data_IF_974757948078
#
_entry.id   IF_974757948078
#
_cell.length_a   1.000
_cell.length_b   1.000
_cell.length_c   1.000
_cell.angle_alpha   90.00
_cell.angle_beta   90.00
_cell.angle_gamma   90.00
#
_symmetry.space_group_name_H-M   'P 1'
#
loop_
_entity.id
_entity.type
_entity.pdbx_description
1 polymer ?
#
# COMPACT_ATOMS: atom_id res chain seq x y z
N UNK A 1 -5.33 28.43 -58.99
CA UNK A 1 -4.93 27.12 -57.99
C UNK A 1 -4.53 27.11 -56.59
N UNK A 2 -5.47 27.46 -55.82
CA UNK A 2 -5.22 27.16 -54.47
C UNK A 2 -5.13 25.97 -53.82
N UNK A 3 -3.86 26.07 -52.99
CA UNK A 3 -3.87 24.58 -51.97
C UNK A 3 -3.70 24.75 -50.87
N UNK A 4 -5.03 24.39 -50.14
CA UNK A 4 -5.48 24.63 -48.64
C UNK A 4 -4.34 24.10 -47.70
N UNK A 5 -2.95 24.20 -46.98
CA UNK A 5 -2.74 23.47 -46.36
C UNK A 5 -3.26 23.75 -44.91
N UNK A 6 -4.07 22.47 -44.39
CA UNK A 6 -4.20 22.09 -43.01
C UNK A 6 -3.49 22.93 -42.26
N UNK A 7 -3.49 23.55 -41.59
CA UNK A 7 -2.41 23.62 -39.74
C UNK A 7 -2.91 23.08 -39.09
N UNK A 8 -2.54 21.75 -38.16
CA UNK A 8 -2.73 21.30 -37.07
C UNK A 8 -2.16 21.81 -36.44
N UNK A 9 -2.81 22.58 -35.47
CA UNK A 9 -2.65 23.25 -34.61
C UNK A 9 -1.61 22.87 -33.29
N UNK A 10 -0.44 23.11 -33.19
CA UNK A 10 0.19 22.47 -32.00
C UNK A 10 0.44 22.79 -30.55
N UNK A 11 -1.18 23.09 -30.36
CA UNK A 11 -1.16 23.79 -28.80
C UNK A 11 -1.35 22.55 -28.02
N UNK A 12 -1.48 21.04 -28.06
CA UNK A 12 -1.53 19.83 -27.45
C UNK A 12 -0.89 19.34 -26.35
N UNK A 13 0.63 19.82 -26.83
CA UNK A 13 2.02 19.53 -26.30
C UNK A 13 2.70 20.08 -25.11
N UNK A 14 1.69 21.74 -25.33
CA UNK A 14 2.86 22.70 -24.04
C UNK A 14 2.15 22.11 -22.83
N UNK A 15 1.05 21.54 -22.54
CA UNK A 15 0.09 21.60 -21.22
C UNK A 15 0.39 20.39 -20.51
N UNK A 16 1.53 19.73 -20.59
CA UNK A 16 2.41 18.93 -19.59
C UNK A 16 3.51 19.20 -18.84
N UNK A 17 3.81 20.90 -18.43
CA UNK A 17 5.00 21.20 -18.20
C UNK A 17 4.68 21.43 -16.54
N UNK A 18 3.79 21.05 -15.91
CA UNK A 18 3.79 21.65 -14.35
C UNK A 18 3.65 20.75 -13.70
N UNK A 19 3.59 19.57 -13.67
CA UNK A 19 3.26 18.77 -13.05
C UNK A 19 4.65 18.59 -11.77
N UNK A 20 4.30 18.95 -10.44
CA UNK A 20 5.10 19.29 -8.84
C UNK A 20 5.86 17.88 -8.85
N UNK A 21 6.92 17.36 -9.61
CA UNK A 21 7.84 16.51 -9.06
C UNK A 21 7.10 16.29 -7.53
N UNK A 22 6.66 14.68 -7.15
CA UNK A 22 6.64 14.50 -6.02
C UNK A 22 7.53 13.37 -5.97
N UNK A 23 7.81 13.29 -4.54
CA UNK A 23 8.31 12.25 -3.88
C UNK A 23 7.75 11.42 -3.02
N UNK A 24 6.98 9.99 -3.49
CA UNK A 24 6.19 9.11 -2.97
C UNK A 24 6.62 8.38 -2.55
N UNK A 25 6.86 7.87 -1.22
CA UNK A 25 7.08 6.05 -0.75
C UNK A 25 5.79 5.58 -0.50
N UNK A 26 5.54 4.22 -1.74
CA UNK A 26 4.39 3.44 -1.24
C UNK A 26 4.72 2.39 -0.14
N UNK A 27 4.13 2.44 0.57
CA UNK A 27 4.45 1.15 1.40
C UNK A 27 3.40 -0.19 1.68
N UNK A 28 3.26 -1.34 1.05
CA UNK A 28 2.61 -2.34 1.28
C UNK A 28 2.93 -3.81 0.98
N UNK A 29 2.49 -4.34 2.38
CA UNK A 29 2.87 -5.73 2.43
C UNK A 29 2.90 -6.70 1.53
N UNK A 30 2.39 -6.77 0.47
CA UNK A 30 2.38 -7.40 -0.90
C UNK A 30 2.64 -6.31 -2.12
N UNK A 31 3.68 -6.70 -2.98
CA UNK A 31 4.29 -5.96 -3.92
C UNK A 31 4.84 -6.84 -4.67
N UNK A 32 5.46 -6.66 -6.05
CA UNK A 32 6.93 -7.29 -6.85
C UNK A 32 8.13 -6.83 -5.88
N UNK A 33 8.93 -7.50 -5.78
CA UNK A 33 9.38 -9.07 -6.59
C UNK A 33 8.63 -10.25 -5.74
N UNK A 34 7.89 -10.33 -5.25
CA UNK A 34 7.02 -11.65 -4.76
C UNK A 34 6.15 -12.04 -5.72
N UNK A 35 6.52 -13.74 -6.43
CA UNK A 35 5.83 -14.57 -7.22
C UNK A 35 4.48 -14.76 -7.03
N UNK A 36 3.76 -14.02 -6.07
CA UNK A 36 2.36 -14.15 -5.78
C UNK A 36 1.56 -13.65 -6.84
N UNK A 37 0.24 -14.58 -7.23
CA UNK A 37 -0.66 -13.69 -7.63
C UNK A 37 -2.13 -13.03 -6.42
N UNK A 38 -2.25 -12.13 -6.93
CA UNK A 38 -3.31 -10.89 -6.32
C UNK A 38 -3.66 -9.26 -6.88
N UNK A 39 -4.86 -9.01 -6.78
CA UNK A 39 -5.23 -7.80 -6.74
C UNK A 39 -3.77 -6.61 -6.41
N UNK A 40 -3.52 -6.69 -4.93
CA UNK A 40 -2.47 -5.72 -4.80
C UNK A 40 -1.44 -5.64 -5.39
N UNK A 41 -0.77 -6.97 -5.61
CA UNK A 41 0.73 -7.06 -6.28
C UNK A 41 0.26 -6.73 -7.74
N UNK A 42 -0.63 -6.73 -8.38
CA UNK A 42 -1.11 -6.50 -9.58
C UNK A 42 -0.80 -4.83 -10.00
N UNK A 43 -1.53 -4.27 -9.02
CA UNK A 43 -1.64 -2.91 -8.78
C UNK A 43 -0.09 -2.32 -8.17
N UNK A 44 0.88 -2.98 -7.22
CA UNK A 44 1.82 -2.46 -6.36
C UNK A 44 3.04 -2.96 -7.62
N UNK A 45 2.49 -3.53 -8.78
CA UNK A 45 3.24 -3.55 -10.15
C UNK A 45 3.65 -2.47 -11.14
N UNK A 46 1.79 -2.23 -11.62
CA UNK A 46 1.83 -1.27 -12.42
C UNK A 46 1.52 0.45 -11.93
N UNK A 47 1.15 0.78 -10.63
CA UNK A 47 0.77 2.10 -10.23
C UNK A 47 2.10 2.48 -10.23
N UNK A 48 3.24 2.11 -9.35
CA UNK A 48 4.27 2.60 -8.95
C UNK A 48 4.96 3.04 -10.44
N UNK A 49 5.10 2.25 -11.14
CA UNK A 49 5.77 2.15 -12.40
C UNK A 49 5.03 3.71 -13.60
N UNK A 50 3.78 3.74 -13.50
CA UNK A 50 2.87 4.58 -14.14
C UNK A 50 3.29 6.20 -13.47
N UNK A 51 3.55 6.17 -12.30
CA UNK A 51 3.27 7.63 -11.46
C UNK A 51 4.73 7.84 -11.76
N UNK A 52 5.65 6.94 -11.90
CA UNK A 52 7.01 7.56 -12.49
C UNK A 52 7.33 7.93 -13.69
N UNK A 53 6.11 6.95 -14.68
CA UNK A 53 6.34 7.70 -16.20
C UNK A 53 5.55 9.10 -16.27
N UNK A 54 4.78 9.18 -14.86
CA UNK A 54 4.33 10.77 -15.08
C UNK A 54 5.55 11.81 -14.16
N UNK A 55 6.30 11.34 -14.33
CA UNK A 55 7.28 12.03 -13.34
C UNK A 55 7.44 12.36 -12.41
N UNK A 56 6.84 11.70 -11.30
CA UNK A 56 7.06 11.68 -9.81
C UNK A 56 8.47 10.54 -9.40
N UNK A 57 8.75 10.70 -8.40
CA UNK A 57 9.76 9.98 -7.82
C UNK A 57 9.09 8.88 -7.17
N UNK A 58 8.95 8.01 -7.19
CA UNK A 58 8.50 7.10 -6.68
C UNK A 58 9.37 5.51 -6.69
N UNK A 59 8.97 5.41 -5.26
CA UNK A 59 9.99 4.30 -4.59
C UNK A 59 8.45 3.26 -3.36
N UNK A 60 9.06 1.62 -3.67
CA UNK A 60 8.10 0.81 -2.69
C UNK A 60 9.02 0.45 -1.49
N UNK A 61 8.32 0.19 -0.47
CA UNK A 61 8.68 -0.29 1.20
C UNK A 61 7.98 -1.46 0.96
N UNK A 62 8.69 -2.64 1.38
CA UNK A 62 8.14 -3.69 0.92
C UNK A 62 9.18 -4.43 2.67
N UNK A 63 7.98 -5.51 2.93
CA UNK A 63 8.39 -7.12 3.98
C UNK A 63 9.74 -7.47 3.12
N UNK A 64 11.40 -7.29 3.78
CA UNK A 64 12.07 -9.41 3.12
C UNK A 64 11.61 -10.51 3.46
N UNK A 65 10.86 -10.65 2.95
CA UNK A 65 10.28 -12.43 2.43
C UNK A 65 11.35 -12.97 2.46
N UNK A 66 11.16 -14.47 3.01
CA UNK A 66 11.61 -15.86 2.72
C UNK A 66 11.79 -15.82 1.16
N UNK A 67 10.38 -15.46 0.39
CA UNK A 67 10.16 -15.75 -1.02
C UNK A 67 10.83 -14.72 -1.88
N UNK A 68 11.06 -13.71 -1.06
CA UNK A 68 12.01 -12.69 -1.94
C UNK A 68 13.38 -12.93 -2.07
N UNK A 69 13.83 -13.25 -0.97
CA UNK A 69 15.34 -14.08 -0.79
C UNK A 69 15.55 -15.34 -1.60
N UNK A 70 14.97 -16.15 -1.48
CA UNK A 70 14.97 -17.08 -2.15
C UNK A 70 14.70 -16.98 -4.02
N UNK A 71 13.94 -16.20 -4.58
CA UNK A 71 13.99 -15.68 -5.92
C UNK A 71 15.33 -15.41 -6.64
N UNK A 72 16.01 -16.62 -7.38
CA UNK A 72 17.26 -16.40 -7.90
C UNK A 72 16.97 -15.07 -9.01
N UNK A 73 15.85 -14.53 -9.36
CA UNK A 73 15.83 -13.40 -10.42
C UNK A 73 15.79 -11.90 -9.88
N UNK A 74 15.48 -12.14 -8.60
CA UNK A 74 16.01 -10.88 -7.86
C UNK A 74 16.79 -10.43 -6.87
N UNK A 75 17.91 -9.53 -7.49
CA UNK A 75 19.06 -9.13 -6.25
C UNK A 75 18.59 -8.14 -5.60
N UNK A 76 18.87 -8.54 -4.39
CA UNK A 76 18.71 -7.05 -2.92
C UNK A 76 20.19 -7.07 -3.10
N UNK A 77 20.94 -5.86 -2.50
CA UNK A 77 21.62 -5.50 -1.85
C UNK A 77 21.75 -4.41 -0.50
N UNK A 78 22.41 -4.97 -0.15
CA UNK A 78 22.39 -4.53 1.82
C UNK A 78 22.93 -3.00 1.30
N UNK A 79 21.86 -2.10 2.52
CA UNK A 79 22.17 -0.85 2.42
C UNK A 79 23.64 -0.53 3.73
N UNK A 80 23.64 -1.53 4.34
CA UNK A 80 24.36 -1.26 5.82
C UNK A 80 23.79 -0.71 6.86
N UNK A 81 22.96 -0.04 6.60
CA UNK A 81 21.57 0.39 7.62
C UNK A 81 20.83 -0.55 8.41
N UNK A 82 20.63 -0.33 9.55
CA UNK A 82 20.20 -1.14 10.41
C UNK A 82 19.81 0.38 11.41
N UNK A 83 18.20 -0.43 12.45
CA UNK A 83 17.36 1.14 13.02
C UNK A 83 16.96 0.18 14.03
N UNK A 84 17.06 0.09 15.29
CA UNK A 84 16.31 -0.77 16.45
C UNK A 84 14.88 0.04 16.26
N UNK A 85 14.29 -0.86 16.17
CA UNK A 85 12.65 -0.75 16.26
C UNK A 85 11.88 -1.37 17.71
N UNK A 86 11.30 -0.91 18.58
CA UNK A 86 10.85 -1.14 19.66
C UNK A 86 9.02 -1.26 19.06
N UNK A 87 8.52 -2.58 20.09
CA UNK A 87 7.06 -3.28 19.85
C UNK A 87 7.04 -3.57 21.26
N UNK A 88 6.37 -2.75 21.67
CA UNK A 88 5.98 -2.72 23.31
C UNK A 88 7.55 -3.08 23.91
N UNK A 89 7.16 -4.00 24.68
CA UNK A 89 8.85 -4.43 25.74
C UNK A 89 9.71 -4.88 24.76
N UNK A 90 9.44 -5.01 23.95
CA UNK A 90 10.83 -5.92 23.10
C UNK A 90 11.71 -4.65 22.19
N UNK A 91 12.74 -5.10 21.53
CA UNK A 91 13.59 -4.23 20.45
C UNK A 91 13.63 -5.00 19.55
N UNK A 92 13.54 -4.49 18.12
CA UNK A 92 13.92 -5.70 17.04
C UNK A 92 15.18 -4.88 16.19
N UNK A 93 15.78 -5.57 15.46
CA UNK A 93 16.72 -4.72 14.08
C UNK A 93 16.19 -5.01 13.12
N UNK A 94 15.72 -3.47 12.84
CA UNK A 94 15.21 -3.65 11.20
C UNK A 94 16.56 -3.50 10.23
N UNK A 95 16.26 -4.17 8.84
CA UNK A 95 17.89 -4.27 8.51
C UNK A 95 17.44 -3.82 6.92
N UNK A 96 17.97 -2.85 6.32
CA UNK A 96 17.58 -1.97 4.80
C UNK A 96 18.08 -2.49 4.14
N UNK A 97 17.43 -3.36 3.03
CA UNK A 97 18.26 -3.72 1.43
C UNK A 97 17.68 -2.86 0.60
N UNK A 98 18.29 -2.88 -0.91
CA UNK A 98 17.77 -2.30 -1.24
C UNK A 98 17.46 -3.12 -2.98
N UNK A 99 16.94 -2.70 -3.53
CA UNK A 99 16.82 -3.55 -5.40
C UNK A 99 15.91 -2.75 -6.21
N UNK A 100 15.80 -3.13 -7.11
CA UNK A 100 14.58 -2.45 -8.15
C UNK A 100 13.63 -3.43 -8.94
N UNK A 101 12.53 -3.12 -9.48
CA UNK A 101 11.60 -3.57 -9.98
C UNK A 101 12.02 -4.11 -11.55
N UNK A 102 11.42 -5.28 -11.87
CA UNK A 102 11.56 -5.10 -13.58
C UNK A 102 11.01 -4.07 -14.47
N UNK A 103 10.19 -2.93 -13.73
CA UNK A 103 10.00 -1.76 -14.40
C UNK A 103 10.95 -1.13 -13.81
N UNK A 104 12.13 -1.01 -13.10
CA UNK A 104 13.12 -0.21 -12.68
C UNK A 104 12.59 0.70 -11.62
N UNK A 105 11.12 0.59 -10.92
CA UNK A 105 11.41 1.19 -9.38
C UNK A 105 11.84 0.85 -8.67
N UNK A 106 12.26 2.05 -7.63
CA UNK A 106 13.14 1.57 -6.45
C UNK A 106 12.20 1.05 -5.26
N UNK A 107 13.25 0.00 -5.00
CA UNK A 107 12.62 -1.12 -3.93
C UNK A 107 13.85 -0.67 -2.38
N UNK A 108 12.88 -0.72 -1.63
CA UNK A 108 13.11 -1.18 -0.21
C UNK A 108 12.78 -2.03 0.46
N UNK A 109 13.39 -3.09 0.94
CA UNK A 109 13.07 -4.15 1.94
C UNK A 109 13.68 -4.06 2.95
N UNK A 110 12.53 -4.52 3.84
CA UNK A 110 12.63 -4.39 5.37
C UNK A 110 12.58 -5.84 5.91
N UNK A 111 13.81 -5.80 6.16
CA UNK A 111 14.48 -7.98 6.97
C UNK A 111 14.58 -7.57 8.24
N UNK A 112 13.39 -8.76 8.93
CA UNK A 112 13.64 -8.74 9.99
C UNK A 112 13.22 -10.42 10.02
N UNK A 113 14.40 -11.40 10.02
CA UNK A 113 14.16 -12.76 10.12
C UNK A 113 13.07 -13.33 10.87
N UNK A 114 13.00 -12.78 12.29
CA UNK A 114 11.68 -13.04 13.00
C UNK A 114 10.77 -12.98 12.62
N UNK A 115 10.08 -12.31 12.34
CA UNK A 115 9.31 -11.50 11.88
C UNK A 115 8.70 -12.03 10.03
N UNK A 116 9.78 -11.93 8.94
CA UNK A 116 9.20 -12.29 7.14
C UNK A 116 10.18 -13.18 7.07
N UNK A 117 10.76 -14.31 7.82
CA UNK A 117 11.52 -15.39 7.06
C UNK A 117 10.42 -16.49 7.33
N UNK A 118 9.37 -16.52 6.56
CA UNK A 118 8.33 -17.51 6.91
C UNK A 118 7.95 -18.03 5.73
N UNK A 119 7.22 -19.27 5.79
CA UNK A 119 6.50 -19.59 4.61
C UNK A 119 5.67 -18.54 3.83
N UNK A 120 4.83 -18.45 4.68
CA UNK A 120 3.86 -17.17 4.63
C UNK A 120 3.52 -16.10 4.65
N UNK A 121 2.74 -15.22 3.78
CA UNK A 121 2.11 -13.80 4.01
C UNK A 121 2.05 -12.87 5.73
N UNK A 122 0.61 -13.95 5.72
CA UNK A 122 -0.11 -13.67 6.93
C UNK A 122 -0.34 -14.56 7.54
N UNK A 123 -0.13 -15.71 7.22
CA UNK A 123 -0.54 -17.20 7.68
C UNK A 123 -0.07 -18.70 6.75
N UNK A 124 0.10 -19.40 7.68
CA UNK A 124 0.24 -20.86 7.02
C UNK A 124 -0.97 -21.74 6.93
N UNK A 125 -0.93 -22.83 5.55
CA UNK A 125 -2.29 -23.14 5.84
C UNK A 125 -3.66 -22.94 6.43
N UNK A 126 -4.13 -21.81 6.08
CA UNK A 126 -4.94 -21.28 5.83
C UNK A 126 -5.43 -20.64 7.24
N UNK A 127 -4.28 -20.85 8.70
CA UNK A 127 -4.07 -19.77 9.49
C UNK A 127 -3.45 -19.17 9.92
N UNK A 128 -3.80 -17.75 10.22
CA UNK A 128 -3.18 -16.35 10.45
C UNK A 128 -1.91 -16.61 11.73
N UNK A 129 -1.08 -16.08 11.20
CA UNK A 129 0.56 -16.24 12.39
C UNK A 129 -0.17 -15.39 13.43
N UNK A 130 -0.01 -15.82 14.89
CA UNK A 130 -0.69 -15.36 15.97
C UNK A 130 0.04 -14.05 16.32
N UNK A 131 1.27 -13.39 15.51
CA UNK A 131 2.15 -12.64 15.73
C UNK A 131 2.06 -11.68 14.83
N UNK A 132 0.71 -11.61 13.61
CA UNK A 132 0.47 -10.60 13.24
C UNK A 132 0.24 -9.24 13.61
N UNK A 133 -0.16 -9.33 14.47
CA UNK A 133 0.39 -7.71 15.05
C UNK A 133 1.54 -7.15 15.36
N UNK A 134 2.42 -8.18 16.06
CA UNK A 134 3.67 -7.31 16.19
C UNK A 134 4.73 -7.34 15.07
N UNK A 135 4.25 -8.00 14.16
CA UNK A 135 5.14 -8.25 12.86
C UNK A 135 4.78 -7.09 11.83
N UNK A 136 3.27 -6.57 11.82
CA UNK A 136 2.98 -4.89 11.19
C UNK A 136 2.91 -3.68 11.81
N UNK A 137 3.22 -3.79 13.11
CA UNK A 137 3.65 -3.02 14.02
C UNK A 137 5.04 -3.04 13.60
N UNK A 138 5.69 -3.75 13.68
CA UNK A 138 7.34 -3.52 14.07
C UNK A 138 7.52 -3.19 11.99
N UNK A 139 7.10 -3.55 11.06
CA UNK A 139 6.81 -3.01 9.58
C UNK A 139 6.30 -1.67 9.33
N UNK A 140 5.64 -0.82 9.70
CA UNK A 140 4.99 -0.03 10.22
C UNK A 140 6.24 0.99 10.26
N UNK A 141 6.42 0.83 11.58
CA UNK A 141 7.41 1.32 12.54
C UNK A 141 8.98 1.67 11.82
N UNK A 142 9.41 0.00 10.95
CA UNK A 142 10.61 0.16 10.29
C UNK A 142 10.27 1.36 9.12
N UNK A 143 9.07 1.28 8.45
CA UNK A 143 8.75 1.68 7.13
C UNK A 143 8.98 3.27 7.26
N UNK A 144 8.44 3.54 8.65
CA UNK A 144 8.80 5.13 9.00
C UNK A 144 10.21 5.89 9.08
N UNK A 145 10.76 4.98 9.67
CA UNK A 145 12.23 5.10 9.95
C UNK A 145 12.77 4.91 9.11
N UNK A 146 12.29 4.34 8.04
CA UNK A 146 13.18 4.41 6.69
C UNK A 146 12.79 6.03 5.88
N UNK A 147 11.21 6.23 6.04
CA UNK A 147 10.68 6.95 5.24
C UNK A 147 11.68 8.77 5.99
N UNK A 148 12.19 8.67 7.17
CA UNK A 148 12.66 9.99 7.77
C UNK A 148 13.97 10.03 7.41
N UNK A 149 14.59 8.70 7.04
CA UNK A 149 15.96 8.57 6.36
C UNK A 149 16.46 8.90 5.27
N UNK A 150 15.30 9.15 3.90
CA UNK A 150 15.39 9.12 2.56
C UNK A 150 16.14 10.56 2.08
N UNK A 151 16.68 10.19 1.32
CA UNK A 151 16.83 11.66 0.75
C UNK A 151 16.99 12.02 -0.54
N UNK A 152 16.34 12.74 -1.64
CA UNK A 152 15.67 13.95 -1.07
C UNK A 152 14.66 13.81 0.38
N UNK A 153 14.15 14.59 0.32
CA UNK A 153 13.19 14.31 1.83
C UNK A 153 11.66 13.65 1.00
N UNK A 154 10.86 12.80 1.41
CA UNK A 154 9.55 12.36 0.68
C UNK A 154 8.52 13.35 1.21
N UNK A 155 7.65 12.67 0.55
CA UNK A 155 6.56 14.22 1.06
C UNK A 155 5.03 13.14 1.03
N UNK A 156 5.18 12.06 0.68
CA UNK A 156 3.81 11.23 0.81
C UNK A 156 4.37 9.87 1.53
N UNK A 157 3.71 9.10 2.13
CA UNK A 157 3.54 8.16 2.13
C UNK A 157 2.20 7.56 2.30
N UNK A 158 2.21 6.73 1.11
CA UNK A 158 0.90 6.11 0.22
C UNK A 158 0.93 4.45 0.62
N UNK A 159 0.30 4.48 1.60
CA UNK A 159 0.16 3.03 2.40
C UNK A 159 -1.17 2.32 1.68
N UNK A 160 -1.11 0.76 1.80
CA UNK A 160 -1.61 0.03 1.11
C UNK A 160 -2.06 -1.17 1.71
N UNK A 161 -3.73 -1.58 1.93
CA UNK A 161 -4.09 -2.18 2.76
C UNK A 161 -4.10 -2.27 4.71
N UNK A 162 -4.61 -3.06 5.20
CA UNK A 162 -4.28 -2.94 6.95
C UNK A 162 -2.49 -3.37 7.35
N UNK A 163 -2.16 -4.11 6.57
CA UNK A 163 -0.82 -4.00 6.98
C UNK A 163 0.23 -3.04 6.88
N UNK A 164 0.00 -1.86 6.58
CA UNK A 164 0.60 -0.71 6.43
C UNK A 164 -0.41 0.63 7.25
N UNK A 165 -1.32 0.34 7.38
CA UNK A 165 -2.05 1.04 7.85
C UNK A 165 -2.19 1.87 9.03
N UNK A 166 -1.05 1.22 9.94
CA UNK A 166 -0.73 2.17 11.44
C UNK A 166 0.41 2.92 10.80
N UNK A 167 0.65 3.38 9.67
CA UNK A 167 1.92 4.39 9.35
C UNK A 167 1.20 5.43 9.31
N UNK A 168 -0.06 6.06 8.83
CA UNK A 168 -1.01 7.73 8.92
C UNK A 168 -0.98 7.74 10.74
N UNK A 169 -0.86 6.51 11.46
CA UNK A 169 -1.59 6.61 12.93
C UNK A 169 -0.13 7.49 14.04
N UNK A 170 0.98 6.73 13.08
CA UNK A 170 2.37 7.09 13.77
C UNK A 170 3.03 8.77 13.16
N UNK A 171 2.59 8.76 11.92
CA UNK A 171 2.60 10.29 11.47
C UNK A 171 1.92 11.10 12.30
N UNK A 172 0.96 11.00 12.68
CA UNK A 172 -0.22 11.79 13.53
C UNK A 172 0.37 12.08 14.80
N UNK A 173 0.96 10.29 15.34
CA UNK A 173 1.43 10.50 16.73
C UNK A 173 2.77 11.26 17.26
N UNK A 174 3.53 11.29 16.06
CA UNK A 174 4.64 12.00 16.25
C UNK A 174 4.80 12.92 15.93
N UNK A 175 3.77 13.56 14.91
CA UNK A 175 4.07 15.30 14.19
C UNK A 175 4.77 15.21 13.27
N UNK A 176 4.68 14.14 12.23
CA UNK A 176 5.81 14.25 11.20
C UNK A 176 5.43 15.19 10.26
N UNK A 177 6.32 15.61 9.07
CA UNK A 177 5.99 16.20 7.97
C UNK A 177 5.29 15.63 6.84
N UNK A 178 4.89 14.34 7.23
CA UNK A 178 4.66 13.75 5.59
C UNK A 178 3.14 13.78 5.55
N UNK A 179 2.38 14.15 4.22
CA UNK A 179 1.40 13.74 3.93
C UNK A 179 0.75 12.32 3.98
N UNK A 180 -0.24 11.83 4.28
CA UNK A 180 -0.48 10.28 4.19
C UNK A 180 -1.92 9.82 3.29
N UNK A 181 -1.99 9.03 2.37
CA UNK A 181 -2.31 7.89 1.74
C UNK A 181 -2.93 6.95 2.00
N UNK A 182 -4.22 6.23 2.30
CA UNK A 182 -4.13 4.62 2.43
C UNK A 182 -5.38 4.22 1.26
N UNK A 183 -4.73 3.20 0.89
CA UNK A 183 -5.81 2.31 -0.26
C UNK A 183 -6.28 1.32 0.43
N UNK A 184 -7.39 1.20 0.16
CA UNK A 184 -8.17 0.28 0.94
C UNK A 184 -8.35 -0.65 -0.26
N UNK A 185 -8.10 -1.60 -0.39
CA UNK A 185 -8.33 -3.18 -1.66
C UNK A 185 -9.19 -3.67 -1.13
N UNK A 186 -9.42 -4.68 0.26
CA UNK A 186 -9.94 -5.40 0.91
C UNK A 186 -10.54 -5.10 1.82
N UNK A 187 -11.60 -4.07 2.06
CA UNK A 187 -12.18 -3.94 3.45
C UNK A 187 -12.47 -4.74 4.28
N UNK A 188 -12.65 -6.09 4.27
CA UNK A 188 -12.79 -7.76 4.88
C UNK A 188 -11.99 -7.86 5.80
N UNK A 189 -10.28 -7.88 5.28
CA UNK A 189 -9.46 -7.83 5.94
C UNK A 189 -8.52 -6.27 6.62
N UNK A 190 -9.07 -6.18 7.65
CA UNK A 190 -9.03 -5.08 8.74
C UNK A 190 -7.50 -4.89 9.72
N UNK A 191 -7.05 -5.67 9.42
CA UNK A 191 -5.70 -6.20 11.04
C UNK A 191 -6.60 -5.65 12.03
N UNK A 192 -7.27 -6.73 12.39
CA UNK A 192 -8.24 -6.75 13.82
C UNK A 192 -7.80 -7.57 14.92
N UNK A 193 -6.89 -7.14 15.83
CA UNK A 193 -6.12 -8.07 16.40
C UNK A 193 -6.74 -8.00 18.33
N UNK A 194 -6.32 -8.51 19.34
CA UNK A 194 -6.50 -8.41 20.50
C UNK A 194 -6.27 -7.14 21.19
N UNK A 195 -7.34 -6.27 21.91
CA UNK A 195 -7.00 -4.77 22.55
C UNK A 195 -6.00 -5.23 23.20
N UNK A 196 -5.06 -5.85 23.69
CA UNK A 196 -3.96 -6.07 24.78
C UNK A 196 -2.64 -5.43 23.65
N UNK A 197 -2.94 -6.34 22.88
CA UNK A 197 -1.69 -6.03 21.23
C UNK A 197 -1.68 -4.37 21.30
N UNK A 198 -2.49 -3.73 21.67
CA UNK A 198 -2.37 -1.97 21.45
C UNK A 198 -0.63 -1.70 22.56
N UNK A 199 -0.55 -2.32 23.34
CA UNK A 199 1.12 -1.98 23.96
C UNK A 199 1.81 -2.37 23.20
N UNK A 200 1.90 -2.88 21.98
CA UNK A 200 2.68 -3.28 21.40
C UNK A 200 3.05 -2.10 20.37
N UNK A 201 2.32 -1.26 20.32
CA UNK A 201 2.14 -0.10 19.12
C UNK A 201 3.30 0.89 19.81
N UNK A 202 3.34 0.88 21.31
CA UNK A 202 4.00 2.04 21.82
C UNK A 202 3.44 3.25 21.24
N UNK A 203 2.09 3.68 21.32
CA UNK A 203 1.38 4.67 20.92
C UNK A 203 0.87 4.84 22.09
N UNK A 204 0.41 5.86 22.64
CA UNK A 204 -0.31 6.79 24.26
C UNK A 204 -1.67 6.46 24.00
N UNK A 205 -2.14 6.28 25.43
CA UNK A 205 -3.58 6.02 25.92
C UNK A 205 -4.80 6.10 24.97
N UNK A 206 -4.19 7.45 24.49
CA UNK A 206 -5.41 8.49 24.01
C UNK A 206 -5.92 8.10 22.29
N UNK A 207 -4.44 7.29 21.78
CA UNK A 207 -5.15 6.61 20.39
C UNK A 207 -5.82 5.38 20.55
N UNK A 208 -6.02 4.51 21.63
CA UNK A 208 -7.09 3.62 21.82
C UNK A 208 -8.29 3.87 22.89
N UNK A 209 -8.99 4.56 22.03
CA UNK A 209 -10.60 4.69 22.20
C UNK A 209 -11.37 4.90 21.00
N UNK A 210 -12.97 4.48 21.86
CA UNK A 210 -13.75 4.71 21.11
C UNK A 210 -13.75 5.77 18.99
N UNK A 211 -13.24 6.78 19.19
CA UNK A 211 -12.79 7.83 18.43
C UNK A 211 -11.65 7.65 18.35
N UNK A 212 -10.34 6.65 18.37
CA UNK A 212 -9.25 6.21 18.03
C UNK A 212 -9.36 4.87 17.42
N UNK A 213 -8.00 4.23 17.20
CA UNK A 213 -7.58 2.96 16.53
C UNK A 213 -8.62 1.77 17.50
N UNK A 214 -9.07 1.88 18.42
CA UNK A 214 -9.98 0.55 18.83
C UNK A 214 -11.49 0.52 18.00
N UNK A 215 -11.67 -0.95 18.27
CA UNK A 215 -12.96 -1.47 17.79
C UNK A 215 -13.24 -2.00 17.96
N UNK A 216 -14.66 -2.33 18.84
CA UNK A 216 -14.96 -3.26 19.80
C UNK A 216 -13.89 -3.89 20.63
N UNK A 217 -13.32 -3.42 21.11
CA UNK A 217 -12.64 -3.95 22.15
C UNK A 217 -11.20 -4.60 21.52
N UNK A 218 -10.94 -4.15 20.61
CA UNK A 218 -9.72 -4.84 19.69
C UNK A 218 -9.01 -4.04 18.78
N UNK A 219 -8.24 -4.33 18.70
CA UNK A 219 -6.98 -2.92 17.64
C UNK A 219 -7.53 -3.39 16.46
N UNK A 220 -8.01 -2.08 15.66
CA UNK A 220 -8.20 -2.37 14.54
C UNK A 220 -7.09 -1.51 13.45
N UNK A 221 -6.50 -2.13 12.86
CA UNK A 221 -4.92 -1.26 12.12
C UNK A 221 -6.09 -0.27 10.74
N UNK A 222 -6.52 -1.07 10.30
CA UNK A 222 -7.68 -0.62 9.33
C UNK A 222 -8.31 0.46 9.52
N UNK A 223 -9.26 0.49 10.75
CA UNK A 223 -9.81 1.87 11.36
C UNK A 223 -8.99 2.72 12.02
N UNK A 224 -7.62 2.71 12.08
CA UNK A 224 -6.39 3.70 12.59
C UNK A 224 -6.33 4.48 11.23
N UNK A 225 -6.15 3.62 9.98
CA UNK A 225 -5.92 4.23 8.54
C UNK A 225 -6.69 4.97 7.95
N UNK A 226 -8.03 4.73 8.13
CA UNK A 226 -9.17 5.32 7.61
C UNK A 226 -9.36 6.25 8.72
N UNK A 227 -9.33 6.68 10.43
CA UNK A 227 -9.48 8.21 10.62
C UNK A 227 -7.79 8.88 10.68
N UNK A 228 -6.92 8.13 10.32
CA UNK A 228 -5.27 8.93 10.39
C UNK A 228 -4.83 9.67 9.20
N UNK A 229 -4.96 8.98 8.25
CA UNK A 229 -4.76 9.48 7.02
C UNK A 229 -5.62 10.65 6.47
N UNK A 230 -4.79 11.64 6.23
CA UNK A 230 -5.20 12.96 5.12
C UNK A 230 -5.93 12.65 3.78
N UNK A 231 -5.96 11.10 3.30
CA UNK A 231 -6.49 10.60 1.90
C UNK A 231 -7.01 9.91 1.96
N UNK A 232 -8.25 8.68 1.67
CA UNK A 232 -8.17 7.55 1.70
C UNK A 232 -8.42 7.42 -0.08
N UNK A 233 -8.36 5.73 -0.48
CA UNK A 233 -8.98 5.84 -1.95
C UNK A 233 -9.05 4.35 -1.41
N UNK A 234 -9.90 3.89 -2.72
CA UNK A 234 -10.06 2.54 -2.86
C UNK A 234 -11.04 2.25 -4.83
N UNK A 235 -10.61 1.12 -4.86
CA UNK A 235 -10.15 0.48 -5.94
C UNK A 235 -10.93 0.93 -7.06
N UNK A 236 -12.60 1.14 -7.48
CA UNK A 236 -13.47 1.71 -7.89
C UNK A 236 -14.67 2.12 -7.15
N UNK A 237 -15.88 3.03 -7.67
CA UNK A 237 -16.89 3.48 -7.34
C UNK A 237 -18.00 2.78 -7.19
N UNK A 238 -17.86 1.57 -7.69
CA UNK A 238 -18.58 0.28 -7.20
C UNK A 238 -18.34 0.33 -5.59
N UNK A 239 -17.25 -0.24 -5.89
CA UNK A 239 -16.70 -0.95 -4.21
C UNK A 239 -16.56 0.14 -3.34
N UNK A 240 -16.71 1.68 -3.62
CA UNK A 240 -16.59 2.83 -2.89
C UNK A 240 -17.62 3.00 -1.91
N UNK A 241 -19.29 2.53 -2.91
CA UNK A 241 -20.31 2.82 -2.50
C UNK A 241 -20.77 0.82 -1.79
N UNK A 242 -20.00 0.14 -2.05
CA UNK A 242 -20.45 -1.39 -1.66
C UNK A 242 -19.92 -1.24 0.18
N UNK A 243 -18.65 -0.58 0.49
CA UNK A 243 -17.82 -0.41 1.16
C UNK A 243 -18.57 0.25 2.53
N UNK A 244 -19.55 1.25 1.96
CA UNK A 244 -20.69 2.56 2.89
C UNK A 244 -21.69 2.04 3.29
N UNK A 245 -21.64 1.22 2.57
CA UNK A 245 -22.97 0.23 3.26
C UNK A 245 -22.78 -1.00 4.30
N UNK A 246 -23.67 -1.39 5.39
CA UNK A 246 -23.35 -2.03 6.18
C UNK A 246 -23.02 -3.73 5.54
N UNK A 247 -23.38 -4.18 4.93
CA UNK A 247 -23.69 -5.10 4.16
C UNK A 247 -21.99 -5.10 4.03
N UNK A 248 -21.54 -4.05 3.15
CA UNK A 248 -19.89 -4.25 2.43
C UNK A 248 -19.20 -3.31 3.12
N UNK A 249 -19.84 -2.83 4.34
CA UNK A 249 -18.39 -2.09 5.42
C UNK A 249 -17.60 -3.31 6.17
N UNK A 250 -18.19 -4.34 6.46
CA UNK A 250 -17.78 -5.42 7.37
C UNK A 250 -17.41 -4.52 8.88
N UNK A 251 -18.33 -4.19 9.09
CA UNK A 251 -18.32 -3.13 10.75
C UNK A 251 -17.76 -1.50 10.56
N UNK A 252 -17.18 -1.48 9.14
CA UNK A 252 -16.13 -0.52 9.57
C UNK A 252 -17.16 0.41 8.54
N UNK A 253 -18.56 0.58 7.72
CA UNK A 253 -19.40 1.50 7.14
C UNK A 253 -20.06 2.34 7.55
N UNK A 254 -20.09 2.38 8.87
CA UNK A 254 -19.88 4.35 9.72
C UNK A 254 -18.78 4.54 9.70
N UNK A 255 -17.58 4.05 10.42
CA UNK A 255 -16.22 4.69 10.09
C UNK A 255 -16.11 5.87 9.22
N UNK A 256 -16.29 4.61 7.70
CA UNK A 256 -16.00 5.35 6.54
C UNK A 256 -16.98 6.35 6.26
N UNK A 257 -18.17 6.17 6.40
CA UNK A 257 -18.98 7.60 5.88
C UNK A 257 -18.84 8.82 7.09
N UNK A 258 -18.46 8.63 8.06
CA UNK A 258 -18.17 9.52 9.13
C UNK A 258 -16.61 10.60 8.32
N UNK A 259 -16.20 9.55 7.24
CA UNK A 259 -15.31 10.00 6.59
C UNK A 259 -15.08 10.30 4.86
N UNK A 260 -15.96 10.01 4.40
CA UNK A 260 -16.63 9.57 3.11
C UNK A 260 -16.10 11.23 2.50
N UNK A 261 -15.83 12.22 2.97
CA UNK A 261 -15.25 13.37 2.16
C UNK A 261 -13.72 13.98 2.00
N UNK A 262 -12.93 12.46 2.83
CA UNK A 262 -11.41 12.03 2.25
C UNK A 262 -11.40 10.61 1.55
N UNK A 263 -12.47 10.25 1.38
CA UNK A 263 -12.94 8.67 0.79
C UNK A 263 -12.71 9.16 -0.64
N UNK A 264 -12.08 8.61 -1.67
CA UNK A 264 -11.92 8.44 -3.12
C UNK A 264 -12.12 7.36 -4.08
N UNK A 265 -12.91 7.37 -4.84
CA UNK A 265 -12.52 5.93 -5.77
C UNK A 265 -11.30 6.43 -6.77
N UNK A 266 -10.06 5.66 -6.74
CA UNK A 266 -9.46 5.85 -8.26
C UNK A 266 -9.87 4.11 -8.52
N UNK A 267 -10.17 4.50 -10.16
CA UNK A 267 -10.24 3.27 -10.94
C UNK A 267 -8.93 2.44 -11.13
N UNK A 268 -8.77 1.33 -10.69
CA UNK A 268 -7.54 0.43 -11.73
C UNK A 268 -7.52 0.68 -12.78
N UNK A 269 -6.69 0.63 -13.53
CA UNK A 269 -5.72 0.82 -14.82
C UNK A 269 -5.68 -0.55 -14.93
N UNK A 270 -6.25 -0.72 -15.18
CA UNK A 270 -5.80 -2.64 -16.20
C UNK A 270 -4.67 -2.59 -17.09
N UNK A 271 -3.32 -2.53 -16.74
CA UNK A 271 -2.32 -2.93 -17.79
C UNK A 271 -2.84 -3.97 -19.05
N UNK A 272 -3.25 -3.16 -20.07
CA UNK A 272 -3.66 -3.42 -20.92
C UNK A 272 -2.64 -4.30 -21.71
N UNK A 273 -1.44 -4.08 -21.43
CA UNK A 273 -0.50 -4.71 -22.36
C UNK A 273 0.02 -6.47 -21.71
N UNK A 274 -1.01 -6.57 -20.55
CA UNK A 274 -0.89 -7.75 -20.20
C UNK A 274 -2.05 -8.61 -20.10
N UNK A 275 -3.12 -7.33 -20.33
CA UNK A 275 -4.80 -7.61 -20.65
C UNK A 275 -4.87 -7.26 -22.02
N UNK A 276 -4.26 -8.13 -22.75
CA UNK A 276 -4.63 -8.04 -24.29
C UNK A 276 -5.68 -9.40 -24.67
N UNK A 277 -6.77 -9.13 -24.92
CA UNK A 277 -7.62 -10.14 -25.52
C UNK A 277 -7.03 -10.91 -26.74
N UNK A 278 -6.57 -9.90 -27.17
CA UNK A 278 -5.24 -10.65 -28.76
C UNK A 278 -4.52 -11.73 -28.29
N UNK A 279 -3.53 -11.86 -27.42
CA UNK A 279 -2.71 -12.60 -26.81
C UNK A 279 -3.52 -14.02 -26.32
N UNK A 280 -4.25 -14.66 -27.52
CA UNK A 280 -4.98 -16.38 -27.20
C UNK A 280 -4.08 -17.23 -27.09
N UNK A 281 -3.77 -18.09 -25.65
CA UNK A 281 -3.40 -19.22 -25.61
C UNK A 281 -3.98 -19.73 -24.48
N UNK A 282 -4.97 -20.35 -24.43
CA UNK A 282 -5.62 -21.03 -23.62
C UNK A 282 -6.48 -20.91 -22.70
N UNK A 283 -7.32 -20.36 -22.72
CA UNK A 283 -8.38 -20.46 -21.30
C UNK A 283 -9.35 -21.10 -21.61
N UNK A 284 -10.35 -22.16 -22.08
CA UNK A 284 -11.74 -22.48 -22.35
C UNK A 284 -12.24 -21.65 -22.13
N UNK A 285 -13.45 -22.00 -22.80
CA UNK A 285 -14.70 -21.17 -22.95
C UNK A 285 -15.76 -20.87 -22.02
N UNK A 286 -15.82 -19.88 -20.92
CA UNK A 286 -17.06 -19.40 -20.65
C UNK A 286 -17.63 -18.24 -20.89
N UNK A 287 -18.75 -17.91 -21.73
CA UNK A 287 -19.22 -16.57 -22.56
C UNK A 287 -19.70 -16.16 -21.24
N UNK A 288 -18.68 -14.50 -21.17
CA UNK A 288 -20.06 -13.82 -20.36
C UNK A 288 -20.47 -12.76 -21.82
N UNK A 289 -21.99 -12.82 -21.67
CA UNK A 289 -22.82 -12.02 -23.00
C UNK A 289 -22.75 -10.71 -22.10
N UNK A 290 -22.19 -9.62 -22.41
CA UNK A 290 -22.53 -7.82 -22.18
C UNK A 290 -24.00 -7.50 -22.77
N UNK A 291 -24.77 -7.21 -22.23
CA UNK A 291 -26.45 -6.51 -22.90
C UNK A 291 -25.99 -5.19 -22.81
N UNK A 292 -26.06 -3.95 -23.88
CA UNK A 292 -25.89 -2.56 -23.87
C UNK A 292 -27.05 -2.00 -23.13
N UNK A 293 -26.40 -1.39 -22.72
CA UNK A 293 -26.96 0.03 -22.69
C UNK A 293 -27.78 0.03 -21.00
#
# INVERSE_FOLDING_TARGET
>A
MGATRILVRRRTIERLRDVKTMRILMISAEAPPLQRTGALIDVMNALPHELRARGHDISVALPFYREIRENPAFKAKHTGVTVDVRVGKKTYIAEYLEGRSASGVQLFLIRCDKFFDRPGIYGEQGKPYEDNAARFIFFCKAALELARRLTPSLQILHVHDWAAALVPVFVRAHHLPFATVLTIHRLAEQGSFWGLDFSLTNLPERFFTLHGIEFFGRLNFLKGGILYADKITTVSEHYRREILMPAGGYGLDQVLRENAQRLTAILHGADYTRWNPTTRARFGERRFVVPPC
#
